data_IF_742528753943
#
_entry.id   IF_742528753943
#
_cell.length_a   1.000
_cell.length_b   1.000
_cell.length_c   1.000
_cell.angle_alpha   90.00
_cell.angle_beta   90.00
_cell.angle_gamma   90.00
#
_symmetry.space_group_name_H-M   'P 1'
#
loop_
_entity.id
_entity.type
_entity.pdbx_description
1 polymer ?
#
# COMPACT_ATOMS: atom_id res chain seq x y z
N UNK A 1 -8.76 4.10 3.68
CA UNK A 1 -7.77 3.55 4.87
C UNK A 1 -7.54 3.90 6.23
N UNK A 2 -7.91 3.67 7.39
CA UNK A 2 -7.24 4.48 8.75
C UNK A 2 -6.26 3.96 9.16
N UNK A 3 -5.22 4.45 8.93
CA UNK A 3 -3.45 3.57 9.82
C UNK A 3 -3.92 3.60 11.63
N UNK A 4 -3.82 2.23 11.92
CA UNK A 4 -2.95 2.58 13.26
C UNK A 4 -2.05 2.94 13.38
N UNK A 5 -2.01 3.99 14.02
CA UNK A 5 -0.58 4.77 14.62
C UNK A 5 0.42 3.82 15.87
N UNK A 6 -0.36 2.71 16.14
CA UNK A 6 0.36 1.64 16.93
C UNK A 6 1.42 0.76 15.92
N UNK A 7 1.02 0.70 15.00
CA UNK A 7 1.31 0.08 13.89
C UNK A 7 2.57 0.43 13.18
N UNK A 8 3.68 -0.01 12.37
CA UNK A 8 4.62 0.60 11.79
C UNK A 8 3.38 0.56 10.18
N UNK A 9 3.26 2.30 9.55
CA UNK A 9 2.44 2.44 8.44
C UNK A 9 3.32 1.38 7.25
N UNK A 10 4.29 1.08 6.89
CA UNK A 10 4.62 0.47 5.97
C UNK A 10 4.31 -0.82 5.91
N UNK A 11 4.00 -1.66 7.31
CA UNK A 11 3.88 -2.80 7.35
C UNK A 11 1.62 -3.07 7.31
N UNK A 12 1.44 -1.77 7.76
CA UNK A 12 -0.11 -1.77 7.28
C UNK A 12 -0.58 -1.27 5.56
N UNK A 13 0.69 -0.96 5.13
CA UNK A 13 0.75 -1.07 3.33
C UNK A 13 0.73 -2.18 2.91
N UNK A 14 2.12 -3.24 3.20
CA UNK A 14 2.27 -4.34 2.62
C UNK A 14 1.52 -5.31 2.99
N UNK A 15 0.32 -5.42 4.31
CA UNK A 15 -0.39 -6.31 4.30
C UNK A 15 -1.68 -5.99 3.33
N UNK A 16 -1.89 -4.87 2.92
CA UNK A 16 -3.11 -3.96 2.30
C UNK A 16 -3.10 -5.01 1.12
N UNK A 17 -1.54 -4.41 -0.07
CA UNK A 17 -1.18 -4.98 -0.95
C UNK A 17 -1.09 -6.87 -1.18
N UNK A 18 -0.80 -7.11 -0.37
CA UNK A 18 -0.77 -9.03 0.08
C UNK A 18 -2.41 -9.26 -0.17
N UNK A 19 -3.34 -8.23 0.45
CA UNK A 19 -4.90 -8.90 0.72
C UNK A 19 -5.04 -8.68 -1.20
N UNK A 20 -4.99 -7.61 -1.28
CA UNK A 20 -5.21 -7.14 -2.83
C UNK A 20 -5.02 -8.20 -4.13
N UNK A 21 -3.84 -8.84 -3.95
CA UNK A 21 -3.30 -9.82 -4.50
C UNK A 21 -4.05 -11.05 -4.38
N UNK A 22 -4.57 -11.48 -3.03
CA UNK A 22 -5.31 -12.12 -2.74
C UNK A 22 -6.93 -12.16 -3.24
N UNK A 23 -7.27 -10.97 -3.34
CA UNK A 23 -8.85 -10.97 -3.43
C UNK A 23 -9.28 -10.79 -5.01
N UNK A 24 -7.56 -11.24 -5.65
CA UNK A 24 -7.66 -10.69 -7.27
C UNK A 24 -7.39 -9.62 -7.81
N UNK A 25 -7.81 -8.25 -6.99
CA UNK A 25 -7.43 -6.81 -7.22
C UNK A 25 -6.41 -6.76 -7.85
N UNK A 26 -5.37 -6.93 -7.52
CA UNK A 26 -3.81 -6.84 -8.21
C UNK A 26 -3.45 -8.45 -8.52
N UNK A 27 -3.48 -8.22 -10.29
CA UNK A 27 -3.25 -9.06 -11.18
C UNK A 27 -1.65 -9.48 -11.22
N UNK A 28 -1.47 -10.60 -11.24
CA UNK A 28 0.21 -10.43 -11.99
C UNK A 28 0.32 -9.87 -13.36
N UNK A 29 1.56 -9.03 -13.22
CA UNK A 29 2.00 -8.82 -14.39
C UNK A 29 1.37 -7.20 -14.42
N UNK A 30 0.53 -6.84 -13.94
CA UNK A 30 -0.31 -5.69 -13.50
C UNK A 30 0.69 -4.47 -12.79
N UNK A 31 0.92 -3.46 -13.94
CA UNK A 31 1.82 -2.33 -13.10
C UNK A 31 1.51 -1.56 -12.03
N UNK A 32 2.22 -1.64 -10.94
CA UNK A 32 2.23 -1.10 -9.77
C UNK A 32 2.57 0.28 -9.82
N UNK A 33 1.92 1.50 -9.03
CA UNK A 33 1.79 2.55 -8.99
C UNK A 33 3.45 2.78 -8.37
N UNK A 34 3.60 4.19 -9.08
CA UNK A 34 5.50 4.36 -8.35
C UNK A 34 4.96 4.69 -7.16
N UNK A 35 6.30 4.65 -5.95
CA UNK A 35 6.28 5.22 -4.37
C UNK A 35 5.67 5.96 -4.19
N UNK A 36 6.16 7.14 -5.20
CA UNK A 36 5.31 8.66 -5.35
C UNK A 36 3.72 8.72 -5.43
N UNK A 37 3.15 7.83 -6.14
CA UNK A 37 1.93 8.26 -6.58
C UNK A 37 0.91 7.28 -5.63
N UNK A 38 1.65 6.50 -5.12
CA UNK A 38 1.02 5.20 -4.13
C UNK A 38 0.97 6.06 -2.50
N UNK A 39 2.64 6.72 -2.33
CA UNK A 39 1.98 7.70 -0.84
C UNK A 39 1.05 8.72 -1.43
N UNK A 40 0.81 9.35 -2.70
CA UNK A 40 -0.18 10.80 -2.65
C UNK A 40 -1.76 9.72 -2.29
N UNK A 41 -1.63 8.69 -2.69
CA UNK A 41 -3.03 8.11 -2.68
C UNK A 41 -3.39 7.71 -1.60
N UNK A 42 -2.26 6.83 -0.69
CA UNK A 42 -2.69 6.50 0.65
C UNK A 42 -2.71 7.55 2.03
N UNK A 43 -2.14 9.32 1.18
CA UNK A 43 -1.58 9.91 1.73
C UNK A 43 -0.74 9.98 3.16
N UNK A 44 0.28 9.28 2.71
CA UNK A 44 1.55 8.94 3.79
C UNK A 44 2.82 9.63 3.19
N UNK A 45 3.72 10.41 3.68
CA UNK A 45 4.68 10.56 3.85
C UNK A 45 5.75 9.40 2.73
N UNK A 46 6.18 9.70 1.54
CA UNK A 46 6.79 8.59 0.65
C UNK A 46 7.97 8.37 1.53
N UNK A 47 8.85 8.97 2.23
CA UNK A 47 9.83 7.97 2.99
C UNK A 47 9.26 7.20 3.88
N UNK A 48 8.23 6.74 4.05
CA UNK A 48 7.82 5.95 4.91
C UNK A 48 7.15 4.40 4.24
N UNK A 49 7.34 4.78 2.76
CA UNK A 49 7.17 3.51 1.78
C UNK A 49 8.26 3.12 1.38
#
# INVERSE_FOLDING_TARGET
MEFNNSIPIYLQIIDSIKQDIVVGKLKTGQKMPSVRELAGILKVNPNTM
#
